data_IF_755539563400
#
_entry.id   IF_755539563400
#
_cell.length_a   1.000
_cell.length_b   1.000
_cell.length_c   1.000
_cell.angle_alpha   90.00
_cell.angle_beta   90.00
_cell.angle_gamma   90.00
#
_symmetry.space_group_name_H-M   'P 1'
#
loop_
_entity.id
_entity.type
_entity.pdbx_description
1 polymer ?
#
# COMPACT_ATOMS: atom_id res chain seq x y z
N UNK A 1 6.77 -9.04 -16.44
CA UNK A 1 6.99 -9.26 -15.14
C UNK A 1 8.35 -8.51 -14.73
N UNK A 2 8.16 -7.54 -13.94
CA UNK A 2 9.32 -6.83 -12.88
C UNK A 2 10.24 -7.88 -12.27
N UNK A 3 11.43 -8.33 -13.13
CA UNK A 3 11.76 -8.77 -11.84
C UNK A 3 12.22 -8.67 -10.02
N UNK A 4 11.87 -9.32 -9.14
CA UNK A 4 11.81 -9.05 -8.11
C UNK A 4 12.78 -9.28 -7.69
N UNK A 5 13.81 -8.19 -7.30
CA UNK A 5 15.13 -8.03 -6.89
C UNK A 5 15.08 -7.55 -5.44
N UNK A 6 16.05 -8.19 -4.61
CA UNK A 6 16.32 -8.19 -2.96
C UNK A 6 16.02 -6.78 -2.33
N UNK A 7 15.08 -6.72 -1.53
CA UNK A 7 14.81 -5.30 -0.88
C UNK A 7 14.92 -4.89 0.10
N UNK A 8 15.40 -3.47 0.40
CA UNK A 8 15.81 -3.03 2.09
C UNK A 8 14.82 -2.08 2.70
N UNK A 9 14.16 -2.15 3.50
CA UNK A 9 13.73 -1.11 4.13
C UNK A 9 14.42 -0.55 5.54
N UNK A 10 14.71 0.35 5.49
CA UNK A 10 15.30 1.11 6.66
C UNK A 10 14.01 2.14 7.73
N UNK A 11 14.20 1.87 8.98
CA UNK A 11 13.51 2.52 9.85
C UNK A 11 14.12 4.23 10.37
N UNK A 12 13.42 4.94 10.97
CA UNK A 12 13.80 6.16 11.41
C UNK A 12 15.16 6.00 12.53
N UNK A 13 14.53 4.91 13.37
CA UNK A 13 15.72 4.47 14.44
C UNK A 13 17.37 3.42 13.87
N UNK A 14 16.88 3.44 12.41
CA UNK A 14 18.11 2.72 11.49
C UNK A 14 18.15 1.11 11.89
N UNK A 15 16.75 0.68 12.09
CA UNK A 15 16.28 -0.91 12.09
C UNK A 15 16.44 -1.32 10.72
N UNK A 16 16.40 -2.11 10.76
CA UNK A 16 16.22 -2.50 8.84
C UNK A 16 15.54 -4.08 8.62
N UNK A 17 15.01 -3.77 7.90
CA UNK A 17 13.99 -4.93 7.22
C UNK A 17 14.36 -5.63 5.86
N UNK A 18 14.47 -6.34 6.02
CA UNK A 18 14.55 -7.13 4.61
C UNK A 18 14.15 -8.31 3.83
N UNK A 19 13.67 -8.17 2.44
CA UNK A 19 13.05 -8.90 1.68
C UNK A 19 13.86 -9.68 1.11
N UNK A 20 14.88 -11.07 0.82
CA UNK A 20 15.73 -11.45 0.34
C UNK A 20 15.09 -12.09 -0.83
N UNK A 21 13.91 -12.36 -1.19
CA UNK A 21 13.61 -13.36 -2.46
C UNK A 21 13.11 -12.14 -3.41
N UNK A 22 12.99 -10.73 -3.06
CA UNK A 22 13.19 -10.26 -3.61
C UNK A 22 11.22 -9.56 -3.50
N UNK A 23 10.83 -8.31 -3.79
CA UNK A 23 10.03 -7.68 -3.52
C UNK A 23 9.41 -6.47 -4.73
N UNK A 24 8.27 -6.38 -5.28
CA UNK A 24 8.00 -5.88 -6.09
C UNK A 24 7.59 -3.87 -4.91
N UNK A 25 7.89 -2.89 -5.92
CA UNK A 25 8.04 -1.87 -5.10
C UNK A 25 6.62 -1.41 -4.02
N UNK A 26 5.42 -2.11 -4.97
CA UNK A 26 3.96 -2.04 -4.51
C UNK A 26 3.69 -2.22 -3.16
N UNK A 27 4.16 -4.32 -3.47
CA UNK A 27 3.97 -4.87 -2.29
C UNK A 27 4.64 -4.05 -0.93
N UNK A 28 5.84 -3.51 -1.09
CA UNK A 28 6.73 -2.91 0.14
C UNK A 28 5.92 -1.66 0.38
N UNK A 29 5.23 -0.89 -0.45
CA UNK A 29 4.36 0.24 -0.31
C UNK A 29 2.80 -0.16 0.50
N UNK A 30 2.65 -1.18 0.16
CA UNK A 30 1.34 -1.61 0.50
C UNK A 30 1.33 -2.32 1.73
N UNK A 31 2.55 -3.11 1.97
CA UNK A 31 3.22 -3.60 3.51
C UNK A 31 3.15 -2.27 4.43
N UNK A 32 3.54 -1.31 4.01
CA UNK A 32 4.09 0.03 5.21
C UNK A 32 2.68 0.55 5.18
N UNK A 33 1.97 0.76 4.30
CA UNK A 33 1.04 1.44 4.33
C UNK A 33 -0.30 0.58 5.69
N UNK A 34 -0.42 -0.61 5.29
CA UNK A 34 -0.57 -1.89 6.66
C UNK A 34 -0.28 -1.78 7.84
N UNK A 35 1.39 -1.31 7.65
CA UNK A 35 1.50 -1.36 8.81
C UNK A 35 1.11 -0.82 9.60
N UNK A 36 1.07 0.69 8.81
CA UNK A 36 1.18 2.40 9.32
C UNK A 36 -0.67 2.58 10.02
N UNK A 37 -0.94 1.50 9.12
CA UNK A 37 -3.12 1.68 9.73
C UNK A 37 -3.66 1.11 11.08
N UNK A 38 -2.34 0.14 11.02
CA UNK A 38 -2.35 -0.35 12.39
C UNK A 38 -1.16 -0.03 13.71
N UNK A 39 -0.12 1.16 13.32
CA UNK A 39 0.53 0.87 14.32
C UNK A 39 0.08 2.55 14.92
N UNK A 40 0.45 2.37 16.45
CA UNK A 40 0.16 3.47 17.79
C UNK A 40 1.51 4.70 16.95
N UNK A 41 1.37 5.63 18.24
CA UNK A 41 2.21 6.54 18.19
C UNK A 41 3.85 6.02 18.21
N UNK A 42 3.72 5.50 19.05
CA UNK A 42 5.51 5.06 18.85
C UNK A 42 5.90 3.71 17.92
N UNK A 43 5.37 4.18 16.54
CA UNK A 43 5.46 3.33 15.46
C UNK A 43 7.27 3.78 14.65
N UNK A 44 8.09 2.77 14.90
CA UNK A 44 9.22 3.28 14.02
C UNK A 44 8.96 2.96 12.43
N UNK A 45 8.76 4.44 11.84
CA UNK A 45 8.46 4.57 10.71
C UNK A 45 9.52 4.08 9.89
N UNK A 46 9.69 3.28 8.80
CA UNK A 46 10.07 3.21 7.61
C UNK A 46 10.82 4.71 6.98
N UNK A 47 12.11 4.94 6.61
CA UNK A 47 12.55 6.00 5.54
C UNK A 47 12.79 6.58 4.69
N UNK A 48 13.71 4.75 4.61
CA UNK A 48 14.25 4.56 3.27
C UNK A 48 14.41 3.18 2.73
N UNK A 49 14.22 2.90 1.02
CA UNK A 49 14.06 2.03 0.45
C UNK A 49 15.25 1.73 -0.62
N UNK A 50 15.68 0.38 -0.37
CA UNK A 50 16.78 0.28 -1.40
C UNK A 50 16.11 -1.13 -2.27
N UNK A 51 16.65 -1.05 -3.42
CA UNK A 51 16.42 -2.52 -4.07
C UNK A 51 17.54 -2.50 -5.01
N UNK A 52 17.86 -3.82 -5.22
CA UNK A 52 18.82 -4.81 -5.53
C UNK A 52 20.28 -3.97 -5.47
N UNK A 53 20.49 -3.33 -4.13
CA UNK A 53 21.13 -2.32 -3.65
C UNK A 53 21.51 -0.84 -4.23
N UNK A 54 20.48 -0.37 -5.13
CA UNK A 54 20.20 1.19 -5.51
C UNK A 54 19.37 1.86 -4.42
N UNK A 55 19.34 2.87 -3.64
CA UNK A 55 18.82 3.96 -2.93
C UNK A 55 17.73 3.56 -3.71
N UNK A 56 16.73 3.68 -3.64
CA UNK A 56 15.48 4.38 -4.27
C UNK A 56 14.56 5.63 -3.89
N UNK A 57 14.47 5.21 -2.40
CA UNK A 57 14.03 6.26 -1.45
C UNK A 57 15.25 6.83 -0.42
N UNK A 58 15.30 8.28 -0.26
CA UNK A 58 16.22 8.35 0.47
C UNK A 58 15.78 8.90 1.57
N UNK A 59 14.54 9.35 1.70
CA UNK A 59 13.95 9.90 2.61
C UNK A 59 11.97 9.81 2.57
N UNK A 60 11.15 9.61 3.59
CA UNK A 60 9.98 10.21 3.34
C UNK A 60 9.00 8.44 3.16
N UNK A 61 9.83 7.51 2.87
CA UNK A 61 9.36 6.26 2.60
C UNK A 61 7.89 6.48 3.24
N UNK A 62 7.64 6.47 4.29
CA UNK A 62 6.50 6.21 5.46
C UNK A 62 5.24 6.84 4.68
N UNK A 63 5.24 8.11 4.08
CA UNK A 63 4.25 9.29 3.34
C UNK A 63 4.36 8.79 1.92
N UNK A 64 4.98 8.29 1.42
CA UNK A 64 4.63 7.98 -0.13
C UNK A 64 3.93 6.65 0.08
N UNK A 65 4.23 5.55 1.11
CA UNK A 65 3.40 4.38 1.43
C UNK A 65 2.00 5.01 1.59
N UNK A 66 1.88 5.76 2.65
CA UNK A 66 0.34 6.69 2.94
C UNK A 66 -0.50 7.20 1.83
N UNK A 67 0.57 7.77 0.87
CA UNK A 67 -0.35 8.74 -0.57
C UNK A 67 -0.87 7.80 -1.28
N UNK A 68 0.33 6.37 -1.57
CA UNK A 68 -0.25 5.27 -2.23
C UNK A 68 -1.29 4.48 -1.79
N UNK A 69 -1.39 4.54 -0.60
CA UNK A 69 -2.40 3.41 0.22
C UNK A 69 -3.88 3.92 0.34
N UNK A 70 -3.76 5.15 0.17
CA UNK A 70 -4.82 6.16 0.01
C UNK A 70 -5.29 6.02 -1.27
N UNK A 71 -4.41 6.19 -2.48
CA UNK A 71 -4.74 6.18 -3.69
C UNK A 71 -5.75 4.83 -3.97
N UNK A 72 -4.58 3.72 -3.38
CA UNK A 72 -5.53 2.24 -4.37
C UNK A 72 -6.52 2.21 -3.53
N UNK A 73 -7.01 2.42 -1.89
CA UNK A 73 -7.95 1.99 -1.69
C UNK A 73 -9.15 2.93 -2.17
N UNK A 74 -8.82 4.65 -2.53
CA UNK A 74 -10.21 4.81 -3.26
C UNK A 74 -10.51 4.87 -4.59
N UNK A 75 -9.24 4.14 -5.12
CA UNK A 75 -9.55 3.03 -6.56
C UNK A 75 -10.25 1.81 -6.11
N UNK A 76 -10.08 0.94 -5.57
CA UNK A 76 -10.63 -0.42 -4.91
C UNK A 76 -12.58 0.59 -4.66
N UNK A 77 -12.84 1.56 -4.27
CA UNK A 77 -13.97 2.20 -3.80
C UNK A 77 -14.84 2.46 -4.80
N UNK A 78 -13.77 3.02 -5.53
CA UNK A 78 -14.47 3.25 -6.98
C UNK A 78 -15.08 2.42 -7.99
N UNK A 79 -13.91 1.33 -8.08
CA UNK A 79 -14.20 -0.10 -8.46
C UNK A 79 -15.62 -1.14 -8.06
N UNK A 80 -15.49 -1.33 -6.46
CA UNK A 80 -16.56 -2.17 -6.02
C UNK A 80 -18.13 -1.32 -6.23
N UNK A 81 -18.12 0.33 -6.05
CA UNK A 81 -19.06 0.89 -6.61
C UNK A 81 -19.61 1.19 -7.45
N UNK A 82 -18.92 0.86 -9.22
CA UNK A 82 -18.94 0.62 -10.18
C UNK A 82 -19.57 -0.60 -10.83
N UNK A 83 -19.18 -1.96 -10.04
CA UNK A 83 -19.23 -2.89 -9.83
C UNK A 83 -20.78 -3.24 -8.94
N UNK A 84 -21.12 -2.59 -8.38
CA UNK A 84 -22.42 -2.76 -7.64
C UNK A 84 -23.40 -2.12 -8.27
N UNK A 85 -23.30 -1.06 -8.84
CA UNK A 85 -23.93 -0.11 -10.37
C UNK A 85 -24.53 -0.99 -10.98
N UNK A 86 -22.94 -1.93 -11.90
CA UNK A 86 -23.72 -2.68 -13.12
C UNK A 86 -24.76 -4.17 -12.62
N UNK A 87 -24.01 -4.68 -11.37
CA UNK A 87 -24.99 -5.68 -10.73
C UNK A 87 -26.43 -5.07 -10.60
N UNK A 88 -26.29 -3.89 -9.75
CA UNK A 88 -27.93 -3.69 -9.88
C UNK A 88 -28.58 -3.26 -11.28
N UNK A 89 -28.58 -2.87 -12.32
CA UNK A 89 -28.66 -2.50 -13.33
C UNK A 89 -28.95 -3.78 -14.40
N UNK A 90 -28.14 -5.38 -14.18
CA UNK A 90 -28.69 -6.24 -14.89
C UNK A 90 -29.77 -7.09 -13.81
N UNK A 91 -29.82 -7.25 -12.84
CA UNK A 91 -31.12 -7.66 -11.81
C UNK A 91 -31.90 -7.31 -11.54
N UNK A 92 -32.00 -6.15 -11.70
CA UNK A 92 -33.18 -5.22 -11.11
C UNK A 92 -32.90 -5.37 -9.95
N UNK A 93 -32.05 -5.06 -8.99
CA UNK A 93 -32.10 -4.64 -7.55
C UNK A 93 -32.35 -3.32 -7.75
N UNK A 94 -33.92 -3.02 -7.08
CA UNK A 94 -33.92 -1.50 -6.31
C UNK A 94 -33.42 -1.66 -5.05
N UNK A 95 -32.58 -0.32 -5.11
CA UNK A 95 -31.93 0.25 -3.98
C UNK A 95 -32.88 0.56 -2.56
N UNK A 96 -32.39 -0.75 -2.18
CA UNK A 96 -33.66 -0.13 -0.73
C UNK A 96 -33.23 1.01 0.10
N UNK A 97 -34.10 2.41 -0.29
CA UNK A 97 -33.77 3.37 0.71
C UNK A 97 -34.81 2.87 1.73
N UNK A 98 -33.28 2.67 2.72
CA UNK A 98 -33.98 2.90 4.27
C UNK A 98 -34.26 4.63 5.07
N UNK A 99 -35.61 4.55 4.61
CA UNK A 99 -35.77 5.69 5.73
C UNK A 99 -35.19 5.99 6.99
#
# INVERSE_FOLDING_TARGET
MTEKKPAVVMTASGRVKEHPFGADIREILDAIFNEHQRAGSDWDRPTKLFIGGDCIVASGLCDIAWEYGRFSQKKMDEMDEALDGWIAQRFGCKERISA
#
